data_IF_609487608301
#
_entry.id   IF_609487608301
#
_cell.length_a   1.000
_cell.length_b   1.000
_cell.length_c   1.000
_cell.angle_alpha   90.00
_cell.angle_beta   90.00
_cell.angle_gamma   90.00
#
_symmetry.space_group_name_H-M   'P 1'
#
loop_
_entity.id
_entity.type
_entity.pdbx_description
1 polymer ?
#
# COMPACT_ATOMS: atom_id res chain seq x y z
N UNK A 1 -4.24 -20.37 -13.02
CA UNK A 1 -3.47 -19.06 -12.09
C UNK A 1 -3.41 -17.96 -12.14
N UNK A 2 -3.01 -16.63 -11.59
CA UNK A 2 -3.29 -15.71 -11.54
C UNK A 2 -1.96 -15.08 -11.13
N UNK A 3 -0.91 -13.67 -12.20
CA UNK A 3 -0.62 -12.96 -11.77
C UNK A 3 -0.45 -11.54 -11.28
N UNK A 4 -0.91 -11.40 -10.20
CA UNK A 4 -0.74 -9.52 -9.62
C UNK A 4 0.42 -9.04 -9.60
N UNK A 5 0.47 -7.41 -10.18
CA UNK A 5 1.37 -6.85 -10.57
C UNK A 5 0.72 -5.77 -9.80
N UNK A 6 1.63 -4.59 -9.54
CA UNK A 6 1.06 -3.57 -8.32
C UNK A 6 2.85 -2.52 -8.53
N UNK A 7 2.36 -1.66 -9.85
CA UNK A 7 3.86 -0.68 -10.71
C UNK A 7 4.06 0.74 -9.46
N UNK A 8 5.21 0.82 -8.39
CA UNK A 8 4.77 1.79 -7.74
C UNK A 8 5.98 2.75 -8.00
N UNK A 9 5.66 4.19 -7.51
CA UNK A 9 7.25 4.66 -8.01
C UNK A 9 7.85 4.55 -8.49
N UNK A 10 8.82 3.07 -6.86
CA UNK A 10 10.15 2.87 -6.65
C UNK A 10 10.45 1.23 -7.41
N UNK A 11 9.35 0.60 -7.01
CA UNK A 11 9.77 -0.52 -7.45
C UNK A 11 8.35 -1.15 -7.53
N UNK A 12 8.03 -2.31 -8.67
CA UNK A 12 7.19 -3.23 -9.03
C UNK A 12 7.42 -4.18 -8.52
N UNK A 13 5.93 -4.57 -7.47
CA UNK A 13 5.98 -6.17 -6.43
C UNK A 13 4.86 -6.51 -7.69
N UNK A 14 4.94 -8.09 -7.00
CA UNK A 14 4.41 -9.40 -8.02
C UNK A 14 4.01 -9.99 -7.07
N UNK A 15 3.01 -11.00 -7.34
CA UNK A 15 2.35 -12.21 -6.57
C UNK A 15 1.79 -12.83 -7.46
N UNK A 16 2.38 -14.46 -7.49
CA UNK A 16 1.37 -15.21 -8.32
C UNK A 16 0.79 -16.01 -7.36
N UNK A 17 -1.27 -16.30 -7.75
CA UNK A 17 -1.85 -16.97 -6.94
C UNK A 17 -2.56 -17.95 -7.71
N UNK A 18 -2.75 -18.92 -7.03
CA UNK A 18 -4.05 -20.03 -6.89
C UNK A 18 -5.12 -20.28 -6.31
N UNK A 19 -6.22 -19.62 -6.98
CA UNK A 19 -7.25 -19.18 -6.22
C UNK A 19 -7.09 -17.54 -5.40
N UNK A 20 -6.45 -18.06 -4.05
CA UNK A 20 -6.08 -16.73 -3.04
C UNK A 20 -5.13 -17.41 -2.07
N UNK A 21 -4.43 -18.12 -2.78
CA UNK A 21 -3.25 -18.70 -1.70
C UNK A 21 -1.91 -18.03 -2.90
N UNK A 22 -0.74 -17.63 -1.80
CA UNK A 22 -0.11 -17.23 -2.78
C UNK A 22 1.15 -18.27 -3.15
N UNK A 23 1.59 -18.39 -4.21
CA UNK A 23 2.52 -19.66 -4.25
C UNK A 23 3.85 -19.13 -4.13
N UNK A 24 4.19 -17.43 -5.09
CA UNK A 24 5.11 -16.93 -4.85
C UNK A 24 5.58 -15.41 -5.41
N UNK A 25 6.02 -14.83 -4.97
CA UNK A 25 6.27 -13.68 -4.78
C UNK A 25 7.73 -12.29 -4.85
N UNK A 26 7.31 -11.68 -5.25
CA UNK A 26 9.16 -10.52 -5.77
C UNK A 26 8.52 -9.18 -6.53
N UNK A 27 9.95 -8.92 -6.14
CA UNK A 27 9.90 -7.17 -6.25
C UNK A 27 11.20 -6.97 -7.48
N UNK A 28 10.85 -6.15 -8.26
CA UNK A 28 12.01 -5.80 -9.33
C UNK A 28 11.98 -4.02 -9.20
N UNK A 29 12.91 -3.59 -9.48
CA UNK A 29 13.22 -1.98 -9.67
C UNK A 29 11.82 -1.46 -10.91
N UNK A 30 11.51 -0.26 -10.47
CA UNK A 30 10.62 0.08 -11.48
C UNK A 30 11.05 0.35 -13.00
N UNK A 31 11.74 0.80 -12.78
CA UNK A 31 12.60 1.12 -14.44
C UNK A 31 13.23 -0.07 -14.92
N UNK A 32 12.92 -1.25 -14.63
CA UNK A 32 13.90 -2.93 -15.02
C UNK A 32 12.44 -3.23 -15.91
N UNK A 33 12.43 -2.55 -17.36
CA UNK A 33 11.34 -3.02 -18.25
C UNK A 33 11.58 -4.63 -18.54
N UNK A 34 12.66 -4.77 -18.62
CA UNK A 34 13.18 -5.96 -19.32
C UNK A 34 12.94 -7.21 -18.26
N UNK A 35 13.37 -7.09 -17.05
CA UNK A 35 13.02 -8.04 -15.90
C UNK A 35 11.45 -8.19 -15.65
N UNK A 36 10.49 -6.98 -15.85
CA UNK A 36 9.18 -7.53 -16.09
C UNK A 36 8.32 -8.00 -17.31
N UNK A 37 9.41 -7.99 -18.76
CA UNK A 37 8.90 -8.20 -19.66
C UNK A 37 9.62 -10.22 -18.86
N UNK A 38 10.74 -10.36 -18.77
CA UNK A 38 11.19 -11.89 -18.09
C UNK A 38 10.03 -12.41 -17.51
N UNK A 39 9.15 -11.73 -16.30
CA UNK A 39 8.47 -12.14 -15.80
C UNK A 39 7.07 -12.59 -16.31
N UNK A 40 6.84 -12.01 -16.99
CA UNK A 40 5.68 -12.05 -17.71
C UNK A 40 5.51 -13.12 -19.07
N UNK A 41 6.99 -13.43 -19.62
CA UNK A 41 7.19 -14.64 -20.33
C UNK A 41 7.06 -15.99 -19.42
N UNK A 42 7.73 -15.61 -18.50
CA UNK A 42 7.35 -16.94 -17.42
C UNK A 42 6.50 -17.60 -16.93
N UNK A 43 6.02 -16.34 -16.72
CA UNK A 43 4.49 -16.80 -16.19
C UNK A 43 3.00 -16.69 -17.43
N UNK A 44 3.51 -16.04 -18.91
CA UNK A 44 2.72 -16.07 -20.26
C UNK A 44 1.40 -17.23 -19.89
N UNK A 45 1.21 -18.05 -19.43
CA UNK A 45 0.26 -19.26 -19.42
C UNK A 45 -0.98 -18.66 -18.37
N UNK A 46 -0.41 -17.77 -17.26
CA UNK A 46 -1.19 -17.25 -16.25
C UNK A 46 -1.94 -15.91 -16.77
N UNK A 47 -3.25 -15.64 -16.25
CA UNK A 47 -3.60 -14.65 -16.43
C UNK A 47 -3.02 -13.68 -15.73
N UNK A 48 -3.01 -11.94 -16.27
CA UNK A 48 -1.98 -11.15 -15.32
C UNK A 48 -3.16 -9.97 -15.64
N UNK A 49 -2.91 -9.25 -13.93
CA UNK A 49 -3.57 -8.35 -13.69
C UNK A 49 -2.46 -7.43 -13.04
N UNK A 50 -2.91 -6.06 -13.70
CA UNK A 50 -1.83 -4.94 -13.21
C UNK A 50 -2.59 -3.63 -12.64
N UNK A 51 -2.17 -3.04 -11.24
CA UNK A 51 -2.83 -1.36 -10.97
C UNK A 51 -1.36 -0.71 -11.12
N UNK A 52 -1.22 0.25 -11.50
CA UNK A 52 0.06 1.25 -11.64
C UNK A 52 -0.67 2.49 -10.75
N UNK A 53 -0.08 3.34 -9.90
CA UNK A 53 0.07 4.72 -9.34
C UNK A 53 1.49 5.99 -10.46
N UNK A 54 1.90 5.36 -11.38
CA UNK A 54 2.78 5.95 -12.72
C UNK A 54 1.94 5.86 -13.92
N UNK A 55 1.91 7.01 -14.65
CA UNK A 55 1.67 7.20 -16.15
C UNK A 55 2.44 5.90 -16.73
N UNK A 56 1.45 5.20 -17.25
CA UNK A 56 2.11 4.06 -18.29
C UNK A 56 2.71 4.37 -19.65
N UNK A 57 4.01 4.17 -19.50
CA UNK A 57 4.75 4.44 -20.40
C UNK A 57 4.20 3.53 -21.65
N UNK A 58 4.75 3.97 -23.57
CA UNK A 58 4.35 3.10 -24.43
C UNK A 58 4.76 1.70 -24.03
N UNK A 59 6.32 1.46 -23.75
CA UNK A 59 6.81 0.38 -23.90
C UNK A 59 5.95 -0.69 -23.11
N UNK A 60 5.52 0.14 -21.75
CA UNK A 60 4.75 -0.69 -20.88
C UNK A 60 3.78 -1.35 -21.24
N UNK A 61 2.45 -0.35 -22.03
CA UNK A 61 1.73 -0.48 -22.31
C UNK A 61 1.69 -1.51 -23.72
N UNK A 62 2.74 -1.67 -24.50
CA UNK A 62 2.99 -2.77 -25.53
C UNK A 62 3.57 -3.75 -25.12
N UNK A 63 3.91 -4.00 -23.97
CA UNK A 63 3.87 -5.26 -22.85
C UNK A 63 2.63 -5.81 -22.65
N UNK A 64 2.12 -4.81 -21.64
CA UNK A 64 0.80 -5.37 -21.56
C UNK A 64 -0.21 -5.82 -22.65
N UNK A 65 -0.57 -5.48 -23.94
CA UNK A 65 -1.05 -5.60 -24.95
C UNK A 65 -0.47 -7.23 -25.28
N UNK A 66 1.44 -7.46 -25.30
CA UNK A 66 1.93 -8.78 -26.18
C UNK A 66 1.24 -9.97 -25.22
N UNK A 67 0.75 -9.75 -23.69
CA UNK A 67 0.84 -10.13 -22.59
C UNK A 67 -0.78 -10.80 -22.29
N UNK A 68 -1.24 -10.00 -22.98
CA UNK A 68 -2.62 -9.98 -22.71
C UNK A 68 -3.17 -9.13 -21.09
N UNK A 69 -2.39 -8.77 -20.41
CA UNK A 69 -2.73 -8.17 -19.04
C UNK A 69 -3.89 -6.98 -19.15
N UNK A 70 -4.36 -7.41 -17.76
CA UNK A 70 -5.05 -6.58 -17.50
C UNK A 70 -4.76 -5.71 -16.67
N UNK A 71 -5.09 -4.08 -17.05
CA UNK A 71 -4.77 -2.77 -16.15
C UNK A 71 -6.15 -2.47 -15.47
N UNK A 72 -6.07 -2.37 -14.10
CA UNK A 72 -6.99 -1.84 -13.50
C UNK A 72 -7.02 -0.76 -13.44
N UNK A 73 -8.04 -0.10 -13.39
CA UNK A 73 -8.69 1.52 -13.29
C UNK A 73 -9.65 1.70 -12.50
N UNK A 74 -9.99 2.91 -12.59
CA UNK A 74 -11.55 3.34 -11.59
C UNK A 74 -12.47 2.40 -12.26
N UNK A 75 -12.29 2.26 -13.98
CA UNK A 75 -13.84 1.34 -14.65
C UNK A 75 -13.53 0.35 -14.19
N UNK A 76 -12.90 -0.86 -13.66
CA UNK A 76 -13.27 -1.85 -13.95
C UNK A 76 -13.86 -2.23 -12.84
N UNK A 77 -14.42 -3.91 -12.19
CA UNK A 77 -15.42 -3.87 -11.94
C UNK A 77 -14.93 -4.27 -10.69
N UNK A 78 -15.29 -3.93 -9.78
CA UNK A 78 -14.71 -4.49 -8.51
C UNK A 78 -15.82 -5.00 -7.32
N UNK A 79 -15.32 -5.79 -6.13
CA UNK A 79 -16.37 -6.45 -5.62
C UNK A 79 -16.44 -5.55 -4.16
N UNK A 80 -16.05 -4.75 -4.04
CA UNK A 80 -17.04 -4.03 -2.79
C UNK A 80 -17.41 -2.68 -3.62
N UNK A 81 -18.09 -1.73 -2.92
CA UNK A 81 -18.81 -0.51 -3.47
C UNK A 81 -17.89 0.61 -3.45
N UNK A 82 -17.63 1.32 -4.29
CA UNK A 82 -16.43 2.53 -4.08
C UNK A 82 -17.84 4.07 -3.78
N UNK A 83 -17.52 4.69 -2.66
CA UNK A 83 -18.16 5.41 -2.14
C UNK A 83 -17.14 7.12 -1.94
N UNK A 84 -15.85 6.30 -2.62
CA UNK A 84 -15.39 8.00 -2.84
C UNK A 84 -15.58 8.96 -3.75
N UNK A 85 -15.65 10.10 -3.42
CA UNK A 85 -16.37 11.48 -4.21
C UNK A 85 -15.64 11.59 -5.27
N UNK A 86 -14.47 11.51 -5.55
CA UNK A 86 -14.02 11.58 -6.92
C UNK A 86 -13.06 10.11 -7.59
N UNK A 87 -14.24 9.32 -7.84
CA UNK A 87 -13.08 7.98 -8.57
C UNK A 87 -11.94 7.81 -8.77
N UNK A 88 -12.19 8.84 -10.06
CA UNK A 88 -11.12 9.42 -11.00
C UNK A 88 -9.67 9.80 -10.62
N UNK A 89 -9.46 10.38 -9.50
CA UNK A 89 -8.45 10.66 -8.72
C UNK A 89 -7.83 9.87 -7.88
N UNK A 90 -8.78 8.73 -7.61
CA UNK A 90 -8.47 7.64 -6.50
C UNK A 90 -7.23 7.17 -7.19
N UNK A 91 -6.35 7.01 -6.13
CA UNK A 91 -5.40 6.14 -6.21
C UNK A 91 -5.73 4.43 -6.57
N UNK A 92 -5.13 4.10 -7.73
CA UNK A 92 -5.86 2.61 -7.54
C UNK A 92 -5.15 1.72 -6.98
N UNK A 93 -4.10 1.83 -6.26
CA UNK A 93 -3.38 1.08 -5.30
C UNK A 93 -3.95 1.13 -3.38
N UNK A 94 -4.54 2.53 -3.48
CA UNK A 94 -5.44 2.33 -2.01
C UNK A 94 -6.62 1.70 -2.17
N UNK A 95 -7.55 1.63 -3.31
CA UNK A 95 -8.41 0.72 -3.85
C UNK A 95 -8.45 -0.51 -3.44
N UNK A 96 -7.46 -0.87 -4.25
CA UNK A 96 -6.87 -2.47 -4.17
C UNK A 96 -6.37 -2.62 -2.58
N UNK A 97 -5.47 -2.48 -1.59
CA UNK A 97 -5.32 -2.77 -0.96
C UNK A 97 -6.65 -2.21 0.18
N UNK A 98 -7.46 -1.45 0.09
CA UNK A 98 -8.89 -1.52 0.96
C UNK A 98 -9.83 -2.74 0.16
N UNK A 99 -9.79 -3.48 -0.84
CA UNK A 99 -10.22 -4.75 -1.27
C UNK A 99 -9.50 -6.25 -0.54
N UNK A 100 -8.58 -5.63 -0.90
CA UNK A 100 -7.26 -6.77 -0.53
C UNK A 100 -7.36 -7.09 1.57
N UNK A 101 -7.72 -6.05 1.90
CA UNK A 101 -8.66 -5.81 3.59
C UNK A 101 -10.30 -6.83 3.57
N UNK A 102 -10.62 -6.53 2.74
CA UNK A 102 -11.62 -7.04 2.54
C UNK A 102 -11.42 -8.53 2.61
N UNK A 103 -11.08 -8.78 0.91
CA UNK A 103 -10.92 -10.54 1.35
C UNK A 103 -10.58 -11.43 2.38
N UNK A 104 -9.36 -10.45 3.48
CA UNK A 104 -9.28 -10.75 4.62
C UNK A 104 -9.81 -11.27 5.49
N UNK A 105 -10.94 -9.86 5.88
CA UNK A 105 -12.00 -9.79 7.01
C UNK A 105 -13.33 -9.73 6.42
N UNK A 106 -13.83 -10.41 5.81
CA UNK A 106 -14.76 -10.60 5.19
C UNK A 106 -16.11 -10.11 6.29
N UNK A 107 -17.11 -9.25 5.78
CA UNK A 107 -18.06 -8.79 6.76
C UNK A 107 -17.71 -8.11 7.91
N UNK A 108 -16.27 -7.61 8.20
CA UNK A 108 -16.20 -6.74 9.42
C UNK A 108 -15.53 -5.63 8.70
N UNK A 109 -15.48 -4.35 9.41
CA UNK A 109 -15.08 -3.04 9.52
C UNK A 109 -13.64 -3.20 9.39
N UNK A 110 -12.98 -2.98 8.26
CA UNK A 110 -11.12 -2.70 8.13
C UNK A 110 -10.73 -1.61 8.02
N UNK A 111 -9.61 -1.17 8.91
CA UNK A 111 -9.15 -0.14 8.53
C UNK A 111 -7.49 -0.46 7.99
N UNK A 112 -7.73 -0.16 6.82
CA UNK A 112 -6.02 -0.04 6.10
C UNK A 112 -5.11 0.71 6.44
N UNK A 113 -3.66 0.51 6.88
CA UNK A 113 -2.84 1.74 7.17
C UNK A 113 -1.72 1.33 6.28
N UNK A 114 -1.36 1.82 5.03
CA UNK A 114 -0.10 1.88 4.36
C UNK A 114 1.26 2.98 4.53
N UNK A 115 2.34 2.11 4.92
CA UNK A 115 3.39 2.90 5.31
C UNK A 115 4.25 2.83 4.52
N UNK A 116 4.33 3.74 3.77
CA UNK A 116 5.85 3.92 2.40
C UNK A 116 5.57 5.72 2.21
N UNK A 117 5.74 5.62 1.20
CA UNK A 117 6.14 7.19 0.26
C UNK A 117 5.52 8.19 1.34
N UNK A 118 4.09 7.40 1.04
CA UNK A 118 3.39 8.14 2.01
C UNK A 118 2.61 7.50 2.72
N UNK A 119 2.03 7.33 4.03
CA UNK A 119 1.51 6.94 4.93
C UNK A 119 -0.16 7.31 4.85
N UNK A 120 -0.84 6.13 4.62
CA UNK A 120 -2.21 6.12 3.27
C UNK A 120 -3.13 4.94 4.55
N UNK A 121 -4.12 5.80 5.20
CA UNK A 121 -5.57 5.25 6.06
C UNK A 121 -6.59 4.93 4.87
N UNK A 122 -6.75 3.42 5.01
CA UNK A 122 -7.88 3.33 4.30
C UNK A 122 -9.37 2.53 4.99
N UNK A 123 -10.36 2.93 4.60
CA UNK A 123 -11.43 2.37 5.55
C UNK A 123 -12.86 1.47 4.85
N UNK A 124 -12.92 0.50 5.25
CA UNK A 124 -14.29 -0.41 4.04
C UNK A 124 -14.64 -0.60 5.88
N UNK A 125 -16.36 -0.68 5.40
CA UNK A 125 -17.59 -1.25 5.93
C UNK A 125 -17.39 -2.26 5.88
N UNK A 126 -17.98 -2.95 7.38
CA UNK A 126 -18.87 -4.29 7.74
C UNK A 126 -19.48 -5.01 5.99
N UNK A 127 -19.91 -4.02 5.38
CA UNK A 127 -20.97 -4.15 4.19
C UNK A 127 -20.03 -4.22 2.82
N UNK A 128 -18.73 -3.88 2.95
CA UNK A 128 -18.11 -3.81 2.04
C UNK A 128 -18.24 -2.39 0.97
N UNK A 129 -18.21 -1.53 1.76
CA UNK A 129 -18.41 0.03 1.32
C UNK A 129 -17.16 0.48 1.31
N UNK A 130 -16.43 0.78 0.46
CA UNK A 130 -15.04 1.82 0.55
C UNK A 130 -15.61 3.17 0.70
N UNK A 131 -15.47 3.72 1.80
CA UNK A 131 -15.37 5.23 2.52
C UNK A 131 -14.30 5.91 1.84
N UNK A 132 -13.32 5.68 1.30
CA UNK A 132 -12.23 6.66 1.57
C UNK A 132 -10.96 6.59 3.19
N UNK A 133 -10.32 7.60 2.98
CA UNK A 133 -9.47 7.71 3.88
C UNK A 133 -7.81 8.93 3.32
N UNK A 134 -7.40 8.71 4.62
CA UNK A 134 -6.47 9.87 4.64
C UNK A 134 -5.12 9.53 3.89
N UNK A 135 -4.60 10.87 3.70
CA UNK A 135 -2.93 10.13 3.32
C UNK A 135 -1.83 11.67 4.17
N UNK A 136 -0.99 10.99 4.48
CA UNK A 136 -0.32 11.89 5.53
C UNK A 136 1.51 11.41 4.86
N UNK A 137 2.00 12.04 5.01
CA UNK A 137 4.00 12.33 4.58
C UNK A 137 4.52 10.84 5.44
N UNK A 138 4.79 10.17 4.41
CA UNK A 138 5.67 9.10 5.03
C UNK A 138 6.91 9.31 5.99
N UNK A 139 7.92 8.32 6.23
CA UNK A 139 9.16 8.10 6.77
C UNK A 139 10.33 9.11 6.46
N UNK A 140 10.56 9.25 5.07
CA UNK A 140 11.60 9.63 4.91
C UNK A 140 11.07 11.45 4.30
N UNK A 141 9.94 11.27 3.44
CA UNK A 141 9.20 12.57 2.98
C UNK A 141 9.12 13.79 4.34
N UNK A 142 9.41 13.34 5.86
CA UNK A 142 9.30 13.41 6.84
C UNK A 142 10.14 14.54 7.16
N UNK A 143 11.65 13.75 6.98
CA UNK A 143 13.06 14.54 7.22
C UNK A 143 13.05 15.03 5.75
N UNK A 144 13.23 14.84 5.08
CA UNK A 144 12.79 15.17 3.66
C UNK A 144 12.68 16.74 3.40
N UNK A 145 11.57 17.30 4.33
CA UNK A 145 10.69 18.48 4.44
C UNK A 145 11.14 19.09 5.47
N UNK A 146 12.12 18.39 6.50
CA UNK A 146 12.39 19.34 7.56
C UNK A 146 14.01 19.91 6.90
N UNK A 147 14.37 19.01 5.86
CA UNK A 147 15.94 19.34 5.62
C UNK A 147 15.33 20.29 4.28
N UNK A 148 14.45 20.24 3.77
CA UNK A 148 14.40 20.93 2.54
C UNK A 148 13.50 22.56 2.84
N UNK A 149 12.51 22.82 4.00
CA UNK A 149 11.79 23.56 4.35
C UNK A 149 12.56 24.76 5.80
N UNK A 150 13.99 23.97 5.73
CA UNK A 150 14.87 24.70 6.63
C UNK A 150 16.12 24.89 6.88
N UNK A 151 17.01 26.00 6.85
CA UNK A 151 18.62 26.38 6.54
C UNK A 151 19.47 25.64 6.90
N UNK A 152 19.02 24.85 8.70
CA UNK A 152 19.94 24.24 8.90
C UNK A 152 20.17 22.66 9.58
N UNK A 153 18.82 22.77 8.93
CA UNK A 153 18.56 20.99 9.60
C UNK A 153 19.15 20.26 8.93
N UNK A 154 20.11 19.09 8.75
CA UNK A 154 21.18 18.27 8.05
C UNK A 154 20.07 17.03 7.30
N UNK A 155 20.07 16.66 6.04
CA UNK A 155 19.21 15.93 5.75
C UNK A 155 19.47 14.39 6.14
N UNK A 156 18.74 13.20 6.83
CA UNK A 156 19.10 12.76 7.69
C UNK A 156 18.68 11.13 6.93
N UNK A 157 18.85 10.01 6.85
CA UNK A 157 17.71 8.59 6.59
C UNK A 157 17.64 8.00 7.77
N UNK A 158 16.21 7.26 7.76
CA UNK A 158 15.70 6.54 8.49
C UNK A 158 16.74 5.52 9.77
N UNK A 159 16.87 5.96 10.84
CA UNK A 159 17.64 5.32 11.38
C UNK A 159 16.71 5.03 12.85
N UNK A 160 16.70 3.60 13.27
CA UNK A 160 15.90 3.40 14.72
C UNK A 160 16.96 4.17 16.14
N UNK A 161 15.99 4.93 16.63
CA UNK A 161 16.28 5.53 18.17
C UNK A 161 15.03 5.83 18.93
N UNK A 162 15.64 5.34 20.23
CA UNK A 162 14.90 5.27 21.21
C UNK A 162 14.95 6.24 22.43
N UNK A 163 13.81 6.57 22.77
CA UNK A 163 14.03 7.63 23.84
C UNK A 163 12.78 8.63 23.57
N UNK A 164 12.56 9.52 24.56
CA UNK A 164 11.20 10.25 24.63
C UNK A 164 11.92 11.49 23.94
N UNK A 165 13.01 12.01 24.05
CA UNK A 165 13.37 13.12 23.55
C UNK A 165 14.63 13.68 23.25
N UNK A 166 14.99 13.99 22.25
CA UNK A 166 16.51 13.77 21.84
C UNK A 166 17.04 14.95 22.60
N UNK A 167 18.37 14.87 22.51
CA UNK A 167 19.81 15.76 22.98
C UNK A 167 21.09 16.19 22.36
N UNK A 168 20.43 15.69 20.96
CA UNK A 168 21.21 16.78 19.91
C UNK A 168 19.82 16.68 18.92
N UNK A 169 20.70 17.38 17.61
CA UNK A 169 19.64 17.75 16.29
C UNK A 169 19.44 16.83 15.25
N UNK A 170 20.17 15.92 15.43
CA UNK A 170 19.84 15.07 14.66
C UNK A 170 18.84 13.80 15.74
N UNK A 171 19.40 13.59 17.02
CA UNK A 171 18.03 12.45 17.64
C UNK A 171 16.76 13.47 17.93
N UNK A 172 16.81 14.53 18.15
CA UNK A 172 15.49 15.69 18.06
C UNK A 172 14.77 15.51 16.66
N UNK A 173 15.56 15.70 15.19
CA UNK A 173 15.23 15.24 14.39
C UNK A 173 14.50 13.45 14.06
N UNK A 174 14.89 12.79 14.25
CA UNK A 174 14.44 11.50 14.39
C UNK A 174 13.83 11.09 15.46
N UNK A 175 13.93 11.53 16.19
CA UNK A 175 12.30 11.26 17.41
C UNK A 175 11.52 12.04 17.26
N UNK A 176 11.07 13.43 17.26
CA UNK A 176 9.90 13.62 16.54
C UNK A 176 9.55 13.12 15.34
N UNK A 177 10.17 12.58 14.26
CA UNK A 177 9.55 12.12 12.76
C UNK A 177 8.73 10.78 13.58
N UNK A 178 9.85 9.59 13.95
CA UNK A 178 9.37 8.64 14.51
C UNK A 178 8.34 8.89 15.25
N UNK A 179 8.36 9.53 15.93
CA UNK A 179 7.15 9.70 17.56
C UNK A 179 5.85 10.34 17.27
N UNK A 180 6.30 10.79 16.03
CA UNK A 180 4.82 11.73 15.22
C UNK A 180 4.26 10.52 14.51
N UNK A 181 5.22 10.20 13.99
CA UNK A 181 4.27 8.83 12.72
C UNK A 181 3.62 7.78 13.81
N UNK A 182 4.24 7.34 15.03
CA UNK A 182 3.59 6.33 15.87
C UNK A 182 2.33 7.08 16.72
N UNK A 183 2.43 8.23 16.74
CA UNK A 183 0.96 8.70 17.63
C UNK A 183 -0.20 9.60 16.79
N UNK A 184 0.02 9.52 15.48
CA UNK A 184 -0.90 10.01 14.27
C UNK A 184 -1.10 8.53 14.23
N UNK A 185 -0.30 6.90 14.02
CA UNK A 185 -0.90 5.90 13.57
C UNK A 185 -1.86 5.03 14.75
N UNK A 186 -1.51 5.62 15.89
CA UNK A 186 -2.31 5.07 17.06
C UNK A 186 -3.22 6.07 17.74
N UNK A 187 -3.00 7.30 17.26
CA UNK A 187 -4.42 7.79 17.90
C UNK A 187 -5.72 7.77 16.20
N UNK A 188 -5.25 7.58 14.96
CA UNK A 188 -6.21 6.97 13.79
C UNK A 188 -6.36 5.69 14.45
N UNK A 189 -6.28 4.76 14.87
CA UNK A 189 -6.80 2.93 14.92
C UNK A 189 -7.58 3.33 16.23
N UNK A 190 -7.30 4.06 17.40
CA UNK A 190 -8.32 4.58 18.57
C UNK A 190 -9.35 4.88 18.41
N UNK A 191 -9.10 5.98 17.25
CA UNK A 191 -10.30 6.89 16.55
C UNK A 191 -11.69 5.93 16.29
N UNK A 192 -11.03 5.13 14.90
CA UNK A 192 -11.73 4.40 14.11
C UNK A 192 -12.10 3.27 15.02
N UNK A 193 -11.12 2.78 16.42
CA UNK A 193 -11.96 1.53 16.99
C UNK A 193 -13.12 2.14 18.34
N UNK A 194 -13.08 3.66 18.32
CA UNK A 194 -14.27 4.13 18.73
C UNK A 194 -15.62 3.88 18.27
N UNK A 195 -15.36 4.20 17.08
CA UNK A 195 -16.83 4.21 15.52
C UNK A 195 -16.99 3.06 15.47
N UNK A 196 -16.18 1.94 15.33
CA UNK A 196 -16.46 0.97 14.74
C UNK A 196 -16.05 -0.19 15.63
N UNK A 197 -17.10 -0.69 16.52
CA UNK A 197 -16.85 -2.56 17.13
C UNK A 197 -16.61 -3.40 16.22
N UNK A 198 -15.74 -4.21 16.53
CA UNK A 198 -14.92 -5.29 15.94
C UNK A 198 -14.01 -4.81 14.93
N UNK A 199 -13.83 -3.53 14.36
CA UNK A 199 -12.36 -3.08 13.70
C UNK A 199 -11.30 -4.39 13.47
N UNK A 200 -11.01 -4.52 12.36
CA UNK A 200 -9.73 -4.99 11.72
C UNK A 200 -8.95 -3.88 11.10
N UNK A 201 -7.57 -3.93 11.88
CA UNK A 201 -6.31 -2.97 11.60
C UNK A 201 -5.82 -3.84 10.59
N UNK A 202 -5.35 -3.73 9.25
CA UNK A 202 -4.08 -4.17 8.61
C UNK A 202 -3.27 -3.11 7.96
N UNK A 203 -1.47 -3.78 8.58
CA UNK A 203 -0.93 -2.56 7.87
C UNK A 203 -0.25 -3.49 6.90
N UNK A 204 0.24 -2.75 6.04
CA UNK A 204 0.65 -2.84 4.87
C UNK A 204 2.36 -1.74 4.25
N UNK A 205 2.65 -2.01 3.57
CA UNK A 205 3.91 -0.79 3.28
C UNK A 205 5.31 -1.38 3.45
N UNK A 206 6.38 -0.01 2.16
CA UNK A 206 7.78 -0.91 2.96
C UNK A 206 8.20 -0.48 3.92
N UNK A 207 7.62 0.50 4.87
CA UNK A 207 8.02 0.71 6.15
C UNK A 207 7.53 0.30 7.48
N UNK A 208 6.44 -0.47 6.86
CA UNK A 208 5.78 -1.13 8.00
C UNK A 208 6.58 -1.91 9.39
N UNK A 209 7.56 -2.25 8.78
CA UNK A 209 8.40 -3.71 9.48
C UNK A 209 9.77 -2.20 10.57
N UNK A 210 9.78 -1.41 9.94
CA UNK A 210 10.41 -0.04 10.78
C UNK A 210 9.20 0.39 11.94
N UNK A 211 8.01 -0.33 12.24
CA UNK A 211 7.13 0.53 13.16
C UNK A 211 6.63 -0.75 13.47
N UNK A 212 6.15 -1.09 13.28
CA UNK A 212 5.45 -2.20 13.74
C UNK A 212 5.32 -3.08 15.38
N UNK A 213 6.43 -3.00 15.59
CA UNK A 213 6.68 -3.54 17.20
C UNK A 213 6.73 -2.46 17.96
N UNK A 214 6.68 -1.14 17.44
CA UNK A 214 6.33 0.23 18.40
C UNK A 214 5.00 0.04 18.71
N UNK A 215 3.86 -0.12 17.54
CA UNK A 215 3.10 -0.01 17.56
C UNK A 215 2.03 -0.95 18.80
N UNK A 216 1.66 -0.25 19.86
CA UNK A 216 1.17 -0.78 20.69
C UNK A 216 -0.61 -1.72 20.72
N UNK A 217 -0.73 -1.79 19.01
CA UNK A 217 -2.55 -2.16 19.11
C UNK A 217 -2.01 -2.94 18.01
N UNK A 218 -3.13 -4.32 17.83
CA UNK A 218 -3.01 -5.18 17.58
C UNK A 218 -3.21 -4.93 15.92
N UNK A 219 -2.49 -5.47 14.61
CA UNK A 219 -2.01 -5.14 13.37
C UNK A 219 -1.83 -6.23 13.33
N UNK A 220 -2.51 -6.51 11.48
CA UNK A 220 -2.71 -7.45 10.91
C UNK A 220 -1.43 -7.01 9.83
N UNK A 221 -0.30 -7.71 9.80
CA UNK A 221 0.74 -7.40 8.88
C UNK A 221 0.47 -8.16 7.17
N UNK A 222 0.50 -7.70 6.34
CA UNK A 222 0.66 -8.21 5.09
C UNK A 222 0.84 -6.86 3.93
N UNK A 223 2.16 -7.65 3.59
CA UNK A 223 2.82 -6.84 2.62
C UNK A 223 2.48 -7.16 1.07
N UNK A 224 1.87 -8.18 0.71
CA UNK A 224 1.21 -8.21 -0.32
C UNK A 224 -0.16 -7.83 -0.13
N UNK A 225 -0.84 -7.29 0.65
CA UNK A 225 -2.26 -6.46 0.52
C UNK A 225 -3.01 -5.78 -0.55
N UNK A 226 -1.86 -5.13 -1.40
CA UNK A 226 -2.54 -4.41 -2.88
C UNK A 226 -2.43 -5.66 -3.98
N UNK A 227 -1.25 -6.68 -4.11
CA UNK A 227 -1.19 -7.88 -4.81
C UNK A 227 -3.18 -8.86 -4.35
N UNK A 228 -3.15 -9.18 -3.06
CA UNK A 228 -4.43 -9.57 -2.65
C UNK A 228 -5.23 -9.01 -3.31
N UNK A 229 -5.46 -7.92 -3.16
CA UNK A 229 -6.77 -6.48 -3.68
C UNK A 229 -6.50 -7.08 -5.12
N UNK A 230 -5.86 -6.53 -5.98
CA UNK A 230 -5.81 -7.51 -7.52
C UNK A 230 -6.02 -8.29 -7.92
N UNK A 231 -5.62 -9.96 -7.00
CA UNK A 231 -5.96 -10.89 -6.73
C UNK A 231 -7.82 -11.15 -6.94
N UNK A 232 -8.56 -10.66 -5.96
CA UNK A 232 -9.76 -10.45 -5.36
C UNK A 232 -10.74 -9.42 -6.45
N UNK A 233 -10.29 -8.54 -6.92
CA UNK A 233 -10.59 -8.14 -8.45
C UNK A 233 -10.69 -8.78 -9.49
N UNK A 234 -9.54 -9.87 -9.16
CA UNK A 234 -9.56 -10.58 -11.00
C UNK A 234 -10.51 -11.79 -10.63
N UNK A 235 -10.19 -13.01 -9.15
CA UNK A 235 -11.22 -13.57 -9.05
C UNK A 235 -12.67 -13.32 -9.19
N UNK A 236 -13.66 -11.63 -8.49
CA UNK A 236 -14.84 -11.45 -9.22
C UNK A 236 -14.89 -11.39 -10.52
N UNK A 237 -14.29 -11.33 -11.34
CA UNK A 237 -14.27 -11.02 -12.67
C UNK A 237 -14.06 -12.13 -13.65
N UNK A 238 -13.03 -13.09 -12.88
CA UNK A 238 -12.84 -14.54 -13.86
C UNK A 238 -14.33 -15.24 -14.29
#
# INVERSE_FOLDING_TARGET
MHLAVDIGNSRIKWARFDGRNVLESGMIPESDLSALQNLFQFHRNDNISMSSVVKLSQPLLDLCHEYRASIIDFRSNFPIKNNYHTPETLGIDRLCAAIGAHGLFPNQPTLVIDIGTCIKYEFVTESGSYEGGNISPGLQMRYDALNNYTSKLPALKPEKIVGPIGRSTNEALRLGVQQGILFEIQAMIHTMEALHPHLKTVGTGGDLPFFVNDLKTHIFADLLLVLRGINEIYLHNA
#
